data_IF_814197945284
#
_entry.id   IF_814197945284
#
_cell.length_a   1.000
_cell.length_b   1.000
_cell.length_c   1.000
_cell.angle_alpha   90.00
_cell.angle_beta   90.00
_cell.angle_gamma   90.00
#
_symmetry.space_group_name_H-M   'P 1'
#
loop_
_entity.id
_entity.type
_entity.pdbx_description
1 polymer ?
#
# COMPACT_ATOMS: atom_id res chain seq x y z
N UNK A 1 -28.98 -3.91 17.76
CA UNK A 1 -28.02 -4.43 18.76
C UNK A 1 -27.60 -6.17 18.52
N UNK A 2 -26.73 -6.29 18.24
CA UNK A 2 -26.35 -7.84 17.80
C UNK A 2 -24.39 -7.90 18.02
N UNK A 3 -24.23 -8.69 18.98
CA UNK A 3 -22.49 -8.72 19.74
C UNK A 3 -22.00 -9.05 18.86
N UNK A 4 -20.24 -7.96 19.32
CA UNK A 4 -19.11 -8.86 18.38
C UNK A 4 -18.29 -9.62 19.31
N UNK A 5 -18.09 -10.69 19.06
CA UNK A 5 -17.60 -11.54 19.44
C UNK A 5 -16.03 -11.66 18.63
N UNK A 6 -15.38 -11.31 18.38
CA UNK A 6 -13.93 -11.58 17.80
C UNK A 6 -12.83 -11.88 18.65
N UNK A 7 -12.71 -12.58 19.83
CA UNK A 7 -11.83 -13.14 20.36
C UNK A 7 -11.30 -14.32 20.23
N UNK A 8 -10.38 -14.61 19.52
CA UNK A 8 -8.78 -15.84 19.53
C UNK A 8 -9.04 -16.75 18.55
N UNK A 9 -8.64 -16.92 17.46
CA UNK A 9 -8.10 -17.88 17.59
C UNK A 9 -7.04 -18.46 16.26
N UNK A 10 -5.55 -17.62 15.55
CA UNK A 10 -5.26 -18.33 14.90
C UNK A 10 -4.10 -18.97 15.45
N UNK A 11 -4.18 -20.29 15.95
CA UNK A 11 -3.17 -21.22 16.38
C UNK A 11 -2.45 -22.15 14.67
N UNK A 12 -1.46 -21.94 14.56
CA UNK A 12 -0.79 -22.71 13.70
C UNK A 12 -1.36 -23.69 12.64
N UNK A 13 -1.67 -22.90 11.33
CA UNK A 13 -1.38 -23.27 10.01
C UNK A 13 -0.35 -23.04 9.19
N UNK A 14 0.20 -23.97 9.47
CA UNK A 14 1.90 -23.77 8.01
C UNK A 14 0.64 -24.00 6.70
N UNK A 15 0.73 -22.85 6.25
CA UNK A 15 0.06 -22.77 4.72
C UNK A 15 1.10 -22.68 3.78
N UNK A 16 1.00 -23.99 3.11
CA UNK A 16 2.52 -24.58 2.25
C UNK A 16 2.44 -23.44 1.18
N UNK A 17 3.80 -23.10 1.08
CA UNK A 17 4.11 -22.31 0.05
C UNK A 17 3.94 -22.43 -1.13
N UNK A 18 2.75 -22.23 -1.67
CA UNK A 18 2.33 -22.53 -2.72
C UNK A 18 1.47 -21.14 -3.53
N UNK A 19 1.59 -20.78 -4.21
CA UNK A 19 0.29 -19.30 -5.02
C UNK A 19 0.30 -18.57 -3.80
N UNK A 20 0.72 -17.41 -3.17
CA UNK A 20 0.25 -16.67 -2.62
C UNK A 20 0.28 -15.45 -3.87
N UNK A 21 -0.66 -15.59 -4.58
CA UNK A 21 -0.41 -14.47 -5.91
C UNK A 21 -1.24 -13.34 -5.30
N UNK A 22 -0.79 -12.21 -6.52
CA UNK A 22 -1.22 -11.12 -5.92
C UNK A 22 -3.05 -11.02 -5.54
N UNK A 23 -3.09 -10.41 -4.41
CA UNK A 23 -4.55 -10.25 -4.27
C UNK A 23 -4.97 -8.55 -4.73
N UNK A 24 -5.69 -8.59 -5.85
CA UNK A 24 -5.66 -7.47 -6.57
C UNK A 24 -6.75 -6.78 -5.56
N UNK A 25 -7.66 -6.95 -4.80
CA UNK A 25 -8.60 -5.58 -3.73
C UNK A 25 -7.02 -5.03 -3.10
N UNK A 26 -6.39 -5.73 -2.02
CA UNK A 26 -4.75 -5.27 -1.56
C UNK A 26 -4.16 -4.52 -2.27
N UNK A 27 -3.48 -4.84 -3.49
CA UNK A 27 -2.88 -4.83 -4.27
C UNK A 27 -3.22 -3.28 -4.38
N UNK A 28 -4.51 -2.91 -5.31
CA UNK A 28 -5.02 -1.62 -5.53
C UNK A 28 -4.99 -0.37 -4.34
N UNK A 29 -5.76 -1.32 -3.05
CA UNK A 29 -5.64 -0.17 -1.94
C UNK A 29 -4.02 0.16 -1.63
N UNK A 30 -2.79 -0.77 -1.57
CA UNK A 30 -1.49 -0.83 -1.31
C UNK A 30 -1.32 0.82 -2.58
N UNK A 31 -1.63 0.41 -4.03
CA UNK A 31 -1.22 1.32 -5.32
C UNK A 31 -1.20 2.73 -4.68
N UNK A 32 -2.62 2.75 -3.66
CA UNK A 32 -3.40 4.39 -3.72
C UNK A 32 -2.31 5.21 -2.70
N UNK A 33 -0.83 4.19 -1.64
CA UNK A 33 -0.51 4.85 -0.62
C UNK A 33 1.16 5.66 -1.43
N UNK A 34 0.54 7.28 -0.78
CA UNK A 34 1.94 7.81 -1.31
C UNK A 34 3.22 7.26 -0.83
N UNK A 35 3.48 6.41 -1.87
CA UNK A 35 5.06 5.59 -0.96
C UNK A 35 6.15 6.36 -1.45
N UNK A 36 6.05 7.64 -2.14
CA UNK A 36 6.95 8.74 -1.89
C UNK A 36 7.14 9.22 -0.44
N UNK A 37 6.66 9.69 0.00
CA UNK A 37 6.05 10.48 1.59
C UNK A 37 6.08 9.52 2.38
N UNK A 38 5.63 8.21 2.38
CA UNK A 38 6.00 6.71 3.25
C UNK A 38 7.38 6.33 3.37
N UNK A 39 8.12 6.29 2.00
CA UNK A 39 9.41 6.04 2.38
C UNK A 39 10.16 6.99 2.68
N UNK A 40 10.01 8.50 2.32
CA UNK A 40 11.15 9.56 3.06
C UNK A 40 10.55 9.64 4.38
N UNK A 41 9.47 9.15 5.22
CA UNK A 41 8.67 8.90 6.61
C UNK A 41 9.57 8.16 6.88
N UNK A 42 9.62 6.50 6.77
CA UNK A 42 10.62 5.92 7.13
C UNK A 42 11.98 5.66 7.12
N UNK A 43 12.24 6.37 5.85
CA UNK A 43 13.85 6.58 6.21
C UNK A 43 14.37 7.54 7.26
N UNK A 44 13.46 8.87 7.71
CA UNK A 44 13.94 9.72 8.52
C UNK A 44 13.71 9.11 10.42
N UNK A 45 12.42 7.91 10.11
CA UNK A 45 12.64 6.83 11.50
C UNK A 45 13.97 5.98 11.72
N UNK A 46 14.27 5.37 10.46
CA UNK A 46 16.12 4.40 10.83
C UNK A 46 17.26 5.57 10.88
N UNK A 47 16.95 6.49 10.34
CA UNK A 47 18.17 7.05 10.93
C UNK A 47 18.32 7.45 12.09
N UNK A 48 17.00 7.06 13.24
CA UNK A 48 17.19 7.66 14.48
C UNK A 48 17.29 6.14 15.60
N UNK A 49 16.76 4.62 14.78
CA UNK A 49 16.30 3.14 15.44
C UNK A 49 17.40 2.30 14.51
N UNK A 50 17.84 2.68 13.49
CA UNK A 50 19.46 1.50 12.68
C UNK A 50 20.14 2.72 11.71
N UNK A 51 20.41 3.82 12.02
CA UNK A 51 21.33 4.22 11.31
C UNK A 51 21.96 3.56 9.99
N UNK A 52 22.71 2.68 10.87
CA UNK A 52 23.61 2.05 9.90
C UNK A 52 23.36 1.05 8.61
N UNK A 53 21.42 0.75 9.21
CA UNK A 53 21.06 0.45 7.81
C UNK A 53 19.94 1.55 6.72
N UNK A 54 20.20 2.70 6.66
CA UNK A 54 19.48 3.85 6.18
C UNK A 54 19.93 3.66 4.89
N UNK A 55 21.31 3.32 4.23
CA UNK A 55 21.96 3.50 3.13
C UNK A 55 21.37 2.22 2.28
N UNK A 56 21.51 1.31 2.69
CA UNK A 56 20.99 -0.16 2.59
C UNK A 56 19.41 -0.05 2.21
N UNK A 57 18.52 0.40 3.01
CA UNK A 57 17.51 0.35 2.54
C UNK A 57 16.88 1.49 1.55
N UNK A 58 17.52 3.08 1.73
CA UNK A 58 17.11 3.47 0.11
C UNK A 58 17.25 2.76 -1.14
N UNK A 59 18.45 2.91 -1.03
CA UNK A 59 19.28 1.59 -2.11
C UNK A 59 17.77 0.50 -2.39
N UNK A 60 17.44 -0.46 -1.29
CA UNK A 60 16.17 -1.30 -1.57
C UNK A 60 14.91 -0.46 -1.74
N UNK A 61 14.97 0.79 -1.98
CA UNK A 61 13.48 1.69 -2.20
C UNK A 61 13.71 2.27 -3.53
N UNK A 62 14.56 3.03 -3.72
CA UNK A 62 15.48 3.47 -5.54
C UNK A 62 15.33 2.07 -6.10
N UNK A 63 15.29 1.12 -6.10
CA UNK A 63 15.51 0.18 -6.97
C UNK A 63 14.00 -0.57 -7.29
N UNK A 64 13.47 -0.46 -6.42
CA UNK A 64 11.45 -0.91 -5.68
C UNK A 64 11.38 0.22 -7.19
N UNK A 65 11.37 1.90 -6.17
CA UNK A 65 10.27 2.69 -7.06
C UNK A 65 11.03 2.56 -8.78
N UNK A 66 12.06 2.29 -9.23
CA UNK A 66 12.81 2.64 -10.48
C UNK A 66 11.83 1.33 -11.17
N UNK A 67 11.35 0.29 -10.80
CA UNK A 67 10.41 -0.83 -11.22
C UNK A 67 8.86 -0.28 -11.44
N UNK A 68 8.46 0.19 -10.24
CA UNK A 68 7.02 0.15 -9.65
C UNK A 68 6.30 1.64 -10.19
N UNK A 69 7.15 2.84 -10.68
CA UNK A 69 6.94 3.85 -10.19
C UNK A 69 5.67 4.14 -11.56
N UNK A 70 5.78 3.65 -12.84
CA UNK A 70 5.26 3.93 -14.03
C UNK A 70 3.45 3.01 -13.35
N UNK A 71 3.87 2.15 -13.16
CA UNK A 71 2.63 0.77 -12.85
C UNK A 71 1.73 1.44 -11.83
N UNK A 72 2.19 2.30 -10.61
CA UNK A 72 1.38 3.09 -9.66
C UNK A 72 0.76 4.27 -10.25
N UNK A 73 1.28 4.76 -10.95
CA UNK A 73 0.90 6.11 -11.83
C UNK A 73 -0.53 5.69 -12.29
N UNK A 74 -0.38 4.34 -13.31
CA UNK A 74 -1.73 3.65 -14.32
C UNK A 74 -2.61 2.98 -13.01
N UNK A 75 -2.43 2.58 -11.91
CA UNK A 75 -2.65 1.88 -11.11
C UNK A 75 -3.90 2.91 -10.50
N UNK A 76 -3.11 3.84 -10.06
CA UNK A 76 -3.92 5.04 -9.60
C UNK A 76 -5.40 5.57 -10.16
N UNK A 77 -4.64 6.13 -11.45
CA UNK A 77 -5.56 6.70 -12.57
C UNK A 77 -6.40 5.62 -12.86
N UNK A 78 -6.12 4.38 -13.12
CA UNK A 78 -7.27 2.78 -12.89
C UNK A 78 -8.52 3.24 -11.64
N UNK A 79 -7.66 3.28 -11.17
CA UNK A 79 -8.89 3.14 -9.50
C UNK A 79 -9.99 4.33 -9.25
N UNK A 80 -9.14 5.53 -9.64
CA UNK A 80 -9.99 7.11 -9.91
C UNK A 80 -10.68 6.67 -11.01
N UNK A 81 -10.82 5.97 -11.68
CA UNK A 81 -12.00 5.95 -13.20
C UNK A 81 -12.77 5.64 -12.84
N UNK A 82 -12.54 4.08 -12.02
CA UNK A 82 -13.26 3.07 -11.56
C UNK A 82 -14.03 4.25 -10.30
N UNK A 83 -13.85 4.90 -9.22
CA UNK A 83 -14.30 5.39 -8.55
C UNK A 83 -15.42 6.43 -8.69
N UNK A 84 -15.03 7.35 -10.10
CA UNK A 84 -16.04 8.41 -11.06
C UNK A 84 -16.94 7.66 -10.77
N UNK A 85 -16.92 6.22 -11.99
CA UNK A 85 -17.68 5.09 -12.80
C UNK A 85 -18.74 4.93 -11.90
N UNK A 86 -18.26 4.60 -10.57
CA UNK A 86 -19.06 3.95 -9.36
C UNK A 86 -19.96 5.15 -8.67
N UNK A 87 -19.63 6.40 -8.65
CA UNK A 87 -19.71 7.68 -8.34
C UNK A 87 -21.19 8.28 -9.12
N UNK A 88 -21.14 8.24 -10.27
CA UNK A 88 -22.06 8.19 -11.70
C UNK A 88 -23.55 7.24 -11.55
N UNK A 89 -22.96 5.85 -11.42
CA UNK A 89 -23.66 4.92 -11.59
C UNK A 89 -24.75 5.16 -9.99
N UNK A 90 -24.34 5.11 -9.22
CA UNK A 90 -24.84 5.63 -7.69
C UNK A 90 -25.80 7.02 -7.57
N UNK A 91 -25.20 8.11 -8.52
CA UNK A 91 -25.95 9.37 -8.02
C UNK A 91 -25.63 9.59 -9.76
N UNK A 92 -26.29 9.48 -10.70
CA UNK A 92 -26.36 9.91 -12.14
C UNK A 92 -25.95 11.60 -12.30
N UNK A 93 -26.83 12.44 -11.27
CA UNK A 93 -27.15 13.86 -11.31
C UNK A 93 -25.96 14.58 -10.65
N UNK A 94 -25.22 13.68 -9.67
CA UNK A 94 -23.91 14.13 -9.44
C UNK A 94 -23.00 15.45 -10.24
N UNK A 95 -22.78 16.53 -9.43
CA UNK A 95 -22.07 17.48 -10.69
C UNK A 95 -20.71 16.89 -10.27
N UNK A 96 -19.57 17.66 -11.48
CA UNK A 96 -18.20 17.14 -11.16
C UNK A 96 -17.59 17.51 -10.58
N UNK A 97 -18.03 18.21 -9.90
CA UNK A 97 -17.13 19.30 -8.85
C UNK A 97 -17.50 18.44 -6.99
N UNK A 98 -18.96 17.48 -7.29
CA UNK A 98 -19.09 16.59 -6.28
C UNK A 98 -18.41 15.49 -6.18
N UNK A 99 -17.99 14.87 -7.70
CA UNK A 99 -17.46 13.48 -8.20
C UNK A 99 -15.84 13.71 -7.72
N UNK A 100 -15.40 15.23 -8.24
CA UNK A 100 -14.27 14.76 -7.29
C UNK A 100 -13.78 15.15 -6.09
N UNK A 101 -14.90 15.80 -5.37
CA UNK A 101 -14.48 15.57 -4.14
C UNK A 101 -14.90 14.40 -3.34
N UNK A 102 -15.64 13.69 -4.28
CA UNK A 102 -15.75 12.06 -3.80
C UNK A 102 -14.62 11.46 -3.87
N UNK A 103 -13.88 11.93 -4.65
CA UNK A 103 -12.36 10.58 -5.02
C UNK A 103 -11.42 11.16 -4.40
N UNK A 104 -11.11 12.44 -3.84
CA UNK A 104 -10.22 13.34 -3.04
C UNK A 104 -10.62 13.24 -1.60
N UNK A 105 -11.38 12.61 -1.10
CA UNK A 105 -12.16 12.16 -0.10
C UNK A 105 -11.63 10.63 0.24
N UNK A 106 -11.77 9.48 -0.66
CA UNK A 106 -11.59 8.32 -0.92
C UNK A 106 -10.14 7.77 -0.87
N UNK A 107 -9.50 9.13 -1.56
CA UNK A 107 -7.91 9.22 -2.04
C UNK A 107 -7.45 9.39 -0.86
N UNK A 108 -7.88 10.51 -0.30
CA UNK A 108 -7.41 11.15 1.20
C UNK A 108 -7.02 9.87 2.59
N UNK A 109 -7.93 8.33 2.35
CA UNK A 109 -7.98 7.81 3.63
C UNK A 109 -6.82 7.54 3.93
N UNK A 110 -6.02 6.52 2.01
CA UNK A 110 -5.04 6.00 2.25
C UNK A 110 -3.62 6.71 2.51
N UNK A 111 -3.60 7.99 2.44
CA UNK A 111 -2.53 9.10 3.12
C UNK A 111 -2.49 9.55 4.07
N UNK A 112 -3.87 10.00 5.04
CA UNK A 112 -4.20 10.72 5.87
C UNK A 112 -3.14 10.13 7.16
N UNK A 113 -2.91 10.93 7.95
CA UNK A 113 -2.10 10.55 8.93
C UNK A 113 -0.59 9.68 9.03
N UNK A 114 -0.34 9.61 7.64
CA UNK A 114 0.92 8.79 7.73
C UNK A 114 2.36 8.81 8.33
N UNK A 115 2.73 9.99 8.67
CA UNK A 115 3.07 10.69 9.52
C UNK A 115 3.27 10.13 11.08
N UNK A 116 2.05 10.24 11.42
CA UNK A 116 1.78 10.03 12.56
C UNK A 116 1.41 8.26 13.03
N UNK A 117 1.26 7.75 11.86
CA UNK A 117 0.94 6.17 11.43
C UNK A 117 2.82 5.15 12.15
N UNK A 118 3.99 6.07 10.84
CA UNK A 118 4.62 6.02 11.09
C UNK A 118 5.70 6.05 12.07
N UNK A 119 5.29 7.21 13.08
CA UNK A 119 5.98 6.89 14.22
C UNK A 119 5.25 6.47 15.42
N UNK A 120 4.08 6.13 14.95
CA UNK A 120 3.22 5.35 16.03
C UNK A 120 4.14 3.67 16.09
N UNK A 121 4.85 3.38 15.61
CA UNK A 121 5.16 1.89 14.72
C UNK A 121 5.88 1.95 16.21
N UNK A 122 5.71 1.07 16.99
CA UNK A 122 6.88 0.61 18.18
C UNK A 122 8.54 -0.22 17.75
N UNK A 123 9.40 0.96 18.56
CA UNK A 123 10.88 0.88 18.27
C UNK A 123 11.24 -0.26 17.39
N UNK A 124 11.11 -1.55 18.47
CA UNK A 124 11.37 -2.45 17.96
C UNK A 124 10.78 -3.14 16.84
N UNK A 125 9.88 -2.82 16.19
CA UNK A 125 9.04 -3.57 14.83
C UNK A 125 9.60 -2.10 13.82
N UNK A 126 9.80 -1.37 14.25
CA UNK A 126 10.53 -0.20 13.31
C UNK A 126 11.76 -0.55 12.99
N UNK A 127 12.42 -0.91 14.30
CA UNK A 127 14.41 -1.66 13.76
C UNK A 127 14.24 -2.36 12.98
N UNK A 128 13.27 -3.23 13.21
CA UNK A 128 13.84 -5.30 12.13
C UNK A 128 13.02 -4.47 10.98
N UNK A 129 12.34 -4.03 10.66
CA UNK A 129 11.94 -2.97 9.33
C UNK A 129 12.97 -2.35 8.57
N UNK A 130 13.61 -1.37 9.42
CA UNK A 130 14.99 -1.12 8.90
C UNK A 130 16.04 -1.81 8.83
N UNK A 131 16.22 -2.56 9.76
CA UNK A 131 17.63 -3.61 9.49
C UNK A 131 17.41 -4.68 8.11
N UNK A 132 16.19 -4.70 7.60
CA UNK A 132 16.24 -5.69 6.34
C UNK A 132 14.64 -6.22 6.10
N UNK A 133 14.00 -6.15 6.82
CA UNK A 133 12.59 -6.51 6.75
C UNK A 133 11.67 -6.21 5.88
N UNK A 134 11.82 -4.46 5.58
CA UNK A 134 10.97 -3.47 4.86
C UNK A 134 11.97 -3.93 3.17
N UNK A 135 12.86 -4.16 3.13
CA UNK A 135 13.87 -4.52 2.14
C UNK A 135 13.38 -5.73 1.50
N UNK A 136 13.50 -6.60 2.09
CA UNK A 136 12.78 -7.86 1.99
C UNK A 136 11.07 -7.96 1.25
N UNK A 137 10.12 -7.66 1.92
CA UNK A 137 8.49 -7.62 1.74
C UNK A 137 8.83 -6.58 0.76
N UNK A 138 9.59 -5.25 0.29
CA UNK A 138 9.70 -4.72 -1.43
C UNK A 138 10.27 -5.39 -2.23
N UNK A 139 11.05 -6.72 -1.97
CA UNK A 139 11.84 -7.37 -3.30
C UNK A 139 10.72 -8.99 -3.52
N UNK A 140 10.23 -9.06 -1.85
CA UNK A 140 9.31 -10.73 -1.93
C UNK A 140 7.75 -10.90 -1.75
N UNK A 141 7.35 -9.37 -1.72
CA UNK A 141 5.77 -9.47 -1.40
C UNK A 141 5.22 -9.42 -2.41
N UNK A 142 4.61 -10.35 -3.21
CA UNK A 142 3.81 -9.97 -4.35
C UNK A 142 2.33 -8.74 -4.16
N UNK A 143 2.16 -8.52 -3.37
CA UNK A 143 1.24 -7.61 -3.31
C UNK A 143 2.18 -5.76 -3.41
N UNK A 144 3.20 -5.96 -3.53
CA UNK A 144 4.48 -5.13 -4.27
C UNK A 144 5.07 -5.38 -5.00
N UNK A 145 4.80 -6.36 -6.15
CA UNK A 145 4.96 -5.91 -7.42
C UNK A 145 3.34 -5.27 -7.63
N UNK A 146 3.51 -3.98 -8.54
CA UNK A 146 2.86 -3.63 -9.07
C UNK A 146 2.55 -3.40 -10.32
N UNK A 147 3.62 -3.80 -11.12
CA UNK A 147 3.53 -4.42 -12.84
C UNK A 147 2.82 -5.69 -13.03
N UNK A 148 2.55 -6.76 -11.78
CA UNK A 148 2.11 -8.06 -11.54
C UNK A 148 0.55 -7.53 -11.52
N UNK A 149 0.35 -6.70 -10.20
CA UNK A 149 -1.01 -6.09 -10.45
C UNK A 149 -1.35 -5.50 -11.63
N UNK A 150 -0.98 -4.71 -12.13
CA UNK A 150 -0.96 -4.23 -13.18
C UNK A 150 -1.14 -4.79 -14.46
N UNK A 151 -0.55 -6.01 -14.56
CA UNK A 151 -1.03 -6.92 -15.65
C UNK A 151 -2.25 -7.72 -15.45
N UNK A 152 -2.29 -8.17 -14.35
CA UNK A 152 -3.71 -8.99 -13.77
C UNK A 152 -5.14 -8.04 -14.07
N UNK A 153 -4.92 -6.89 -13.77
CA UNK A 153 -6.27 -5.99 -13.86
C UNK A 153 -6.13 -5.80 -15.41
N UNK A 154 -5.48 -5.81 -16.43
CA UNK A 154 -5.40 -5.10 -17.61
C UNK A 154 -5.90 -6.76 -18.76
N UNK A 155 -5.22 -7.72 -18.47
CA UNK A 155 -4.90 -9.16 -19.24
C UNK A 155 -5.90 -9.72 -18.33
N UNK A 156 -6.78 -9.92 -17.23
CA UNK A 156 -7.44 -11.21 -16.58
C UNK A 156 -6.84 -12.24 -16.20
N UNK A 157 -5.45 -12.39 -16.09
CA UNK A 157 -4.99 -13.35 -16.01
C UNK A 157 -3.16 -13.16 -15.75
#
# INVERSE_FOLDING_TARGET
MWPVFFGAALACASVPAGAAGVDIATGIQMAQIDFDTYHALLLERCKSVAPDSVDALAAAMAQWRAQNADALVILRQLYKAQLVQQMRARQPAAIEAEIDAHVAAVMGLFNGGLKDKVAAVPAAEARASCEGEYANNLRNRPDMDFNELLKRMTLGR
#
